data_IF_838291855747
#
_entry.id   IF_838291855747
#
_cell.length_a   1.000
_cell.length_b   1.000
_cell.length_c   1.000
_cell.angle_alpha   90.00
_cell.angle_beta   90.00
_cell.angle_gamma   90.00
#
_symmetry.space_group_name_H-M   'P 1'
#
loop_
_entity.id
_entity.type
_entity.pdbx_description
1 polymer ?
#
# COMPACT_ATOMS: atom_id res chain seq x y z
N UNK A 1 -4.60 15.31 2.70
CA UNK A 1 -5.08 14.25 2.92
C UNK A 1 -4.98 13.25 4.19
N UNK A 2 -5.94 12.89 4.88
CA UNK A 2 -5.93 12.34 6.10
C UNK A 2 -5.93 10.55 6.37
N UNK A 3 -5.35 9.96 7.16
CA UNK A 3 -5.68 7.99 6.92
C UNK A 3 -7.07 8.13 6.87
N UNK A 4 -8.45 8.42 7.48
CA UNK A 4 -9.38 8.34 7.36
C UNK A 4 -10.06 8.01 5.81
N UNK A 5 -9.27 8.95 4.43
CA UNK A 5 -9.67 9.63 3.43
C UNK A 5 -8.61 8.64 2.83
N UNK A 6 -7.32 8.33 3.17
CA UNK A 6 -6.74 7.15 2.63
C UNK A 6 -7.94 5.67 2.84
N UNK A 7 -8.32 5.09 3.88
CA UNK A 7 -8.94 3.97 3.69
C UNK A 7 -10.14 4.16 3.00
N UNK A 8 -10.69 4.58 2.75
CA UNK A 8 -12.07 5.15 2.26
C UNK A 8 -11.51 5.23 0.67
N UNK A 9 -10.19 5.77 0.14
CA UNK A 9 -9.70 6.17 -0.88
C UNK A 9 -8.79 4.97 -1.71
N UNK A 10 -8.97 3.77 -1.03
CA UNK A 10 -7.87 3.01 -1.66
C UNK A 10 -8.04 2.50 -3.18
N UNK A 11 -6.79 2.39 -3.75
CA UNK A 11 -6.33 1.95 -5.26
C UNK A 11 -7.34 1.01 -5.66
N UNK A 12 -7.00 -0.29 -5.04
CA UNK A 12 -7.83 -1.37 -5.32
C UNK A 12 -9.19 -0.97 -5.56
N UNK A 13 -10.05 0.11 -5.59
CA UNK A 13 -11.05 0.42 -5.96
C UNK A 13 -11.19 0.88 -7.79
N UNK A 14 -10.12 1.69 -7.96
CA UNK A 14 -10.40 1.63 -9.28
C UNK A 14 -9.95 0.40 -10.15
N UNK A 15 -8.99 -0.35 -9.54
CA UNK A 15 -8.51 -1.60 -10.27
C UNK A 15 -9.66 -2.47 -10.51
N UNK A 16 -10.86 -2.59 -9.49
CA UNK A 16 -12.28 -3.59 -10.07
C UNK A 16 -13.24 -2.72 -11.19
N UNK A 17 -12.95 -1.62 -10.93
CA UNK A 17 -13.76 -0.95 -12.14
C UNK A 17 -12.79 -0.61 -13.46
N UNK A 18 -11.61 -1.08 -13.87
CA UNK A 18 -11.11 -0.85 -14.52
C UNK A 18 -10.88 -2.15 -15.57
N UNK A 19 -10.90 -3.51 -14.47
CA UNK A 19 -11.12 -4.67 -14.92
C UNK A 19 -13.01 -5.41 -15.13
N UNK A 20 -13.64 -4.41 -16.17
CA UNK A 20 -14.77 -4.54 -16.82
C UNK A 20 -15.19 -6.11 -16.68
N UNK A 21 -14.05 -7.61 -17.01
CA UNK A 21 -14.37 -8.63 -17.07
C UNK A 21 -13.98 -9.38 -15.82
N UNK A 22 -13.49 -9.11 -15.07
CA UNK A 22 -13.26 -9.09 -13.46
C UNK A 22 -12.17 -10.66 -13.49
N UNK A 23 -10.98 -10.40 -14.66
CA UNK A 23 -10.41 -11.42 -14.76
C UNK A 23 -9.04 -11.48 -14.01
N UNK A 24 -8.27 -9.90 -13.94
CA UNK A 24 -7.19 -9.94 -12.85
C UNK A 24 -7.26 -9.69 -11.62
N UNK A 25 -8.74 -9.14 -11.37
CA UNK A 25 -8.91 -8.95 -9.83
C UNK A 25 -9.70 -9.25 -9.22
N UNK A 26 -9.77 -10.54 -8.87
CA UNK A 26 -10.50 -11.28 -7.78
C UNK A 26 -11.09 -10.95 -6.72
N UNK A 27 -12.43 -11.86 -5.91
CA UNK A 27 -12.34 -11.12 -4.96
C UNK A 27 -11.35 -11.20 -3.53
N UNK A 28 -10.71 -12.69 -3.63
CA UNK A 28 -9.28 -12.77 -3.04
C UNK A 28 -8.63 -11.77 -2.87
N UNK A 29 -7.81 -11.60 -4.35
CA UNK A 29 -7.07 -11.01 -3.93
C UNK A 29 -6.87 -9.60 -3.69
N UNK A 30 -8.10 -8.82 -3.99
CA UNK A 30 -8.34 -7.69 -4.27
C UNK A 30 -8.59 -7.24 -2.40
N UNK A 31 -9.23 -8.47 -1.78
CA UNK A 31 -9.44 -8.55 -0.20
C UNK A 31 -8.38 -8.73 0.60
N UNK A 32 -7.58 -9.65 0.25
CA UNK A 32 -6.07 -9.48 0.95
C UNK A 32 -5.23 -8.15 0.39
N UNK A 33 -5.47 -7.14 -0.58
CA UNK A 33 -4.85 -6.02 -0.69
C UNK A 33 -4.84 -4.90 0.03
N UNK A 34 -6.61 -5.52 0.09
CA UNK A 34 -7.30 -3.99 1.02
C UNK A 34 -6.95 -4.18 2.69
N UNK A 35 -6.64 -5.65 3.19
CA UNK A 35 -6.08 -6.20 4.41
C UNK A 35 -4.96 -5.72 4.68
N UNK A 36 -4.08 -5.76 4.14
CA UNK A 36 -2.51 -5.07 3.61
C UNK A 36 -2.40 -3.64 4.14
N UNK A 37 -3.02 -3.02 3.00
CA UNK A 37 -3.56 -1.35 3.57
C UNK A 37 -3.93 -0.56 4.62
N UNK A 38 -4.99 -1.34 4.84
CA UNK A 38 -5.64 -1.27 6.36
C UNK A 38 -4.93 -1.80 7.54
N UNK A 39 -4.06 -2.48 6.75
CA UNK A 39 -2.64 -2.78 8.40
C UNK A 39 -2.16 -1.81 8.41
N UNK A 40 -1.56 -1.56 7.25
CA UNK A 40 -0.55 -0.67 7.05
C UNK A 40 -0.97 1.12 8.03
N UNK A 41 -1.91 1.21 7.20
CA UNK A 41 -2.92 2.97 7.66
C UNK A 41 -2.56 2.41 9.31
N UNK A 42 -3.50 1.01 10.01
CA UNK A 42 -3.70 1.24 11.48
C UNK A 42 -2.44 1.18 11.89
N UNK A 43 -0.75 0.68 11.86
CA UNK A 43 0.14 0.33 12.25
C UNK A 43 1.03 1.76 12.17
N UNK A 44 0.83 3.07 11.15
CA UNK A 44 1.09 4.20 11.09
C UNK A 44 0.26 4.73 12.36
N UNK A 45 -1.24 4.90 12.48
CA UNK A 45 -2.15 5.65 12.93
C UNK A 45 -1.00 5.31 14.96
N UNK A 46 -1.26 4.09 15.02
CA UNK A 46 -0.14 3.42 16.15
C UNK A 46 0.98 4.11 16.90
N UNK A 47 1.67 4.23 15.42
CA UNK A 47 2.97 4.87 16.48
C UNK A 47 2.49 6.33 16.74
N UNK A 48 1.21 7.01 16.70
CA UNK A 48 1.02 8.37 17.48
C UNK A 48 1.25 9.24 17.29
N UNK A 49 1.93 10.18 17.96
CA UNK A 49 2.32 11.64 17.11
C UNK A 49 3.86 11.56 17.65
N UNK A 50 4.08 12.27 16.51
CA UNK A 50 5.89 12.71 15.88
C UNK A 50 6.78 11.22 15.84
N UNK A 51 6.50 10.18 15.54
CA UNK A 51 7.53 9.03 15.10
C UNK A 51 8.29 9.52 14.87
N UNK A 52 9.29 8.60 14.69
CA UNK A 52 10.51 8.97 14.36
C UNK A 52 10.47 8.34 12.78
N UNK A 53 11.49 8.59 12.30
CA UNK A 53 11.60 7.96 10.33
C UNK A 53 11.87 6.96 10.26
N UNK A 54 12.77 5.93 11.56
CA UNK A 54 12.61 4.98 11.24
C UNK A 54 11.66 3.58 11.90
N UNK A 55 10.75 4.48 12.64
CA UNK A 55 9.41 4.07 13.18
C UNK A 55 8.72 3.56 11.96
N UNK A 56 8.41 5.01 10.92
CA UNK A 56 7.49 5.26 9.71
C UNK A 56 8.44 4.11 8.67
N UNK A 57 9.50 3.88 8.32
CA UNK A 57 10.35 3.52 7.35
C UNK A 57 9.94 1.61 7.91
N UNK A 58 10.26 1.78 8.88
CA UNK A 58 9.95 0.10 9.69
C UNK A 58 8.70 -0.41 8.80
N UNK A 59 7.66 0.20 9.18
CA UNK A 59 6.05 0.09 8.59
C UNK A 59 6.14 0.09 7.65
N UNK A 60 6.61 1.33 6.85
CA UNK A 60 6.77 0.92 4.99
C UNK A 60 7.48 0.03 4.60
N UNK A 61 8.30 -1.12 5.36
CA UNK A 61 9.41 -1.98 4.96
C UNK A 61 8.29 -3.53 5.45
N UNK A 62 7.42 -3.50 6.44
CA UNK A 62 6.84 -4.41 6.48
C UNK A 62 5.79 -4.43 5.47
N UNK A 63 4.80 -3.59 5.00
CA UNK A 63 3.79 -3.15 3.68
C UNK A 63 4.02 -3.78 2.61
N UNK A 64 5.35 -3.04 2.26
CA UNK A 64 6.54 -3.33 0.97
C UNK A 64 6.26 -4.94 0.82
N UNK A 65 6.85 -6.03 2.10
CA UNK A 65 7.17 -7.38 1.78
C UNK A 65 5.89 -8.15 2.19
N UNK A 66 5.01 -7.58 2.60
CA UNK A 66 3.15 -7.92 2.58
C UNK A 66 2.95 -8.00 1.55
N UNK A 67 3.18 -6.73 0.43
CA UNK A 67 2.75 -6.85 -1.08
C UNK A 67 3.53 -7.77 -1.71
N UNK A 68 4.77 -8.05 -1.88
CA UNK A 68 5.98 -9.22 -2.11
C UNK A 68 5.07 -10.29 -2.30
N UNK A 69 4.71 -10.63 -1.00
CA UNK A 69 4.35 -12.12 -0.74
C UNK A 69 3.00 -11.78 -1.10
N UNK A 70 2.07 -10.63 -1.43
CA UNK A 70 0.85 -11.12 -1.51
C UNK A 70 0.73 -11.24 -3.15
N UNK A 71 1.55 -10.64 -3.66
CA UNK A 71 1.26 -10.32 -6.01
C UNK A 71 2.26 -12.09 -5.85
N UNK A 72 3.20 -13.06 -5.29
CA UNK A 72 3.43 -14.04 -5.24
C UNK A 72 2.48 -14.96 -5.23
N UNK A 73 1.84 -15.18 -4.18
CA UNK A 73 0.49 -15.43 -4.00
C UNK A 73 -0.76 -15.95 -4.82
N UNK A 74 -0.79 -14.81 -5.52
CA UNK A 74 -1.63 -14.08 -6.73
C UNK A 74 -1.22 -14.01 -7.84
N UNK A 75 -0.81 -15.12 -8.29
CA UNK A 75 0.06 -15.24 -9.88
C UNK A 75 0.23 -13.98 -10.69
N UNK A 76 1.14 -13.10 -9.76
CA UNK A 76 1.86 -12.08 -9.87
C UNK A 76 0.98 -11.01 -10.62
N UNK A 77 -0.18 -10.50 -10.20
CA UNK A 77 -1.24 -9.83 -10.75
C UNK A 77 -0.97 -8.09 -10.51
N UNK A 78 0.04 -7.88 -10.03
CA UNK A 78 0.58 -6.51 -9.97
C UNK A 78 1.13 -6.09 -10.97
N UNK A 79 1.02 -5.14 -12.21
CA UNK A 79 1.43 -4.80 -12.71
C UNK A 79 1.83 -3.54 -12.83
N UNK A 80 2.55 -2.58 -13.73
CA UNK A 80 2.92 -1.41 -13.62
C UNK A 80 2.23 0.25 -13.30
N UNK A 81 0.68 -0.28 -13.87
CA UNK A 81 -0.48 0.69 -13.16
C UNK A 81 -0.83 0.81 -11.64
N UNK A 82 -1.35 -0.61 -11.42
CA UNK A 82 -0.90 -1.28 -9.98
C UNK A 82 0.27 -0.96 -8.76
N UNK A 83 1.25 -1.22 -9.54
CA UNK A 83 2.35 -0.47 -9.18
C UNK A 83 3.04 1.01 -8.22
N UNK A 84 2.53 1.72 -9.20
CA UNK A 84 2.12 3.12 -9.22
C UNK A 84 1.26 3.81 -8.13
N UNK A 85 -0.02 3.01 -8.50
CA UNK A 85 -0.95 3.25 -7.19
C UNK A 85 -0.67 2.79 -6.13
N UNK A 86 -0.22 1.16 -5.60
CA UNK A 86 0.53 1.33 -4.50
C UNK A 86 1.57 2.02 -3.78
N UNK A 87 2.42 2.51 -4.61
CA UNK A 87 3.78 3.61 -4.51
C UNK A 87 2.56 4.82 -3.92
N UNK A 88 2.00 5.25 -4.62
CA UNK A 88 1.18 6.65 -4.08
C UNK A 88 0.66 6.47 -3.07
N UNK A 89 0.07 5.32 -2.58
CA UNK A 89 -0.66 5.19 -1.23
C UNK A 89 0.22 4.68 -0.25
N UNK A 90 1.15 4.39 -0.62
CA UNK A 90 2.01 4.09 0.90
C UNK A 90 2.87 5.35 1.09
N UNK A 91 3.71 5.67 0.18
CA UNK A 91 4.00 7.37 0.08
C UNK A 91 3.18 8.55 0.75
N UNK A 92 2.26 8.52 0.43
CA UNK A 92 0.94 9.49 0.76
C UNK A 92 0.70 8.97 2.54
N UNK A 93 0.72 7.87 3.16
CA UNK A 93 0.43 7.82 4.44
C UNK A 93 1.57 7.86 5.29
N UNK A 94 2.38 7.62 4.71
CA UNK A 94 4.42 7.57 4.95
C UNK A 94 4.22 9.40 5.33
N UNK A 95 4.30 10.12 4.43
CA UNK A 95 3.91 11.41 4.67
C UNK A 95 2.99 12.20 5.77
N UNK A 96 2.09 11.64 5.65
CA UNK A 96 0.64 12.07 6.76
C UNK A 96 1.35 11.48 8.34
N UNK A 97 1.96 10.39 8.45
CA UNK A 97 2.67 10.08 9.77
C UNK A 97 3.81 11.09 10.34
N UNK A 98 4.78 11.67 8.92
CA UNK A 98 4.94 12.69 9.04
C UNK A 98 6.66 12.68 8.40
N UNK A 99 6.89 11.49 7.71
CA UNK A 99 7.78 11.30 7.07
C UNK A 99 8.34 12.17 5.84
N UNK A 100 9.38 13.06 5.51
CA UNK A 100 9.65 13.73 4.40
C UNK A 100 11.04 13.01 4.02
N UNK A 101 10.40 12.64 2.56
CA UNK A 101 11.42 12.30 1.40
C UNK A 101 11.39 12.23 0.02
N UNK A 102 12.16 13.02 -0.55
CA UNK A 102 12.24 12.95 -2.10
C UNK A 102 12.30 11.81 -3.38
N UNK A 103 12.71 10.77 -2.27
CA UNK A 103 12.96 9.71 -2.67
C UNK A 103 11.63 8.09 -2.89
N UNK A 104 12.38 7.32 -3.50
CA UNK A 104 10.80 6.37 -3.66
C UNK A 104 11.22 5.27 -2.14
N UNK A 105 10.28 5.38 -0.99
CA UNK A 105 10.70 4.78 0.11
C UNK A 105 10.44 3.48 -0.15
N UNK A 106 10.07 2.86 -1.02
CA UNK A 106 9.38 1.58 -1.26
C UNK A 106 11.01 0.59 -2.15
N UNK A 107 11.37 1.76 -3.13
CA UNK A 107 12.06 0.75 -3.77
C UNK A 107 13.24 -0.40 -3.03
N UNK A 108 13.91 -0.20 -2.43
CA UNK A 108 15.06 -1.32 -1.31
C UNK A 108 14.31 -2.25 -1.21
N UNK A 109 13.06 -2.32 -1.16
CA UNK A 109 12.60 -3.87 -0.72
C UNK A 109 11.11 -4.34 -1.83
N UNK A 110 10.81 -3.48 -2.77
CA UNK A 110 9.85 -3.88 -3.77
C UNK A 110 10.30 -4.82 -4.65
N UNK A 111 9.37 -5.85 -4.78
CA UNK A 111 9.68 -6.47 -6.03
C UNK A 111 8.51 -7.25 -6.93
N UNK A 112 7.64 -5.92 -7.00
CA UNK A 112 6.10 -5.80 -7.66
C UNK A 112 6.36 -4.66 -8.44
#
# INVERSE_FOLDING_TARGET
MTFNELKKNKPTTQWIENDEDGEFFTEENISATNKVLDTYINNLEQLGKNPTEFEIMHVVKEVVLNINELNDEHDHFIETMEREDLYEFIDTAARIAGLESEEDITEEWREW
#
